data_IF_286876582119
#
_entry.id   IF_286876582119
#
_cell.length_a   1.000
_cell.length_b   1.000
_cell.length_c   1.000
_cell.angle_alpha   90.00
_cell.angle_beta   90.00
_cell.angle_gamma   90.00
#
_symmetry.space_group_name_H-M   'P 1'
#
loop_
_entity.id
_entity.type
_entity.pdbx_description
1 polymer ?
#
# COMPACT_ATOMS: atom_id res chain seq x y z
N UNK A 1 -11.24 0.41 20.33
CA UNK A 1 -11.53 2.16 21.59
C UNK A 1 -10.01 2.52 21.90
N UNK A 2 -9.00 1.32 21.64
CA UNK A 2 -7.58 1.65 22.73
C UNK A 2 -6.91 3.02 21.90
N UNK A 3 -6.73 2.82 21.03
CA UNK A 3 -6.21 4.09 19.77
C UNK A 3 -6.45 5.50 20.57
N UNK A 4 -8.07 5.44 20.60
CA UNK A 4 -8.96 6.59 21.64
C UNK A 4 -7.92 7.32 23.04
N UNK A 5 -8.27 5.79 23.53
CA UNK A 5 -7.91 6.30 25.01
C UNK A 5 -6.34 6.66 25.30
N UNK A 6 -5.45 6.15 24.43
CA UNK A 6 -4.23 6.77 24.32
C UNK A 6 -3.68 7.95 23.38
N UNK A 7 -4.97 8.43 23.14
CA UNK A 7 -4.57 10.21 22.01
C UNK A 7 -3.77 9.93 21.11
N UNK A 8 -4.51 8.96 20.61
CA UNK A 8 -3.68 8.91 18.92
C UNK A 8 -4.56 9.66 17.83
N UNK A 9 -3.97 10.01 16.76
CA UNK A 9 -5.01 11.06 16.15
C UNK A 9 -5.97 10.23 14.84
N UNK A 10 -5.35 9.21 14.55
CA UNK A 10 -5.05 8.48 13.40
C UNK A 10 -5.72 6.99 13.70
N UNK A 11 -6.72 6.04 13.39
CA UNK A 11 -5.98 4.66 12.78
C UNK A 11 -6.26 4.24 11.60
N UNK A 12 -5.10 3.92 11.47
CA UNK A 12 -5.04 3.24 9.85
C UNK A 12 -5.58 1.70 10.00
N UNK A 13 -6.47 1.42 8.77
CA UNK A 13 -6.89 0.08 8.49
C UNK A 13 -6.24 -0.12 7.40
N UNK A 14 -4.72 0.11 6.72
CA UNK A 14 -3.55 -0.61 5.59
C UNK A 14 -4.71 -0.10 4.32
N UNK A 15 -4.08 -1.11 3.12
CA UNK A 15 -4.26 -0.60 1.96
C UNK A 15 -5.67 -1.01 1.14
N UNK A 16 -6.01 -0.73 0.78
CA UNK A 16 -7.76 -1.68 -0.14
C UNK A 16 -7.27 -1.87 -1.64
N UNK A 17 -7.94 -2.46 -1.85
CA UNK A 17 -7.73 -3.11 -3.41
C UNK A 17 -9.54 -3.59 -3.53
N UNK A 18 -10.35 -2.87 -4.03
CA UNK A 18 -11.81 -3.21 -4.55
C UNK A 18 -11.60 -4.37 -5.82
N UNK A 19 -10.95 -4.92 -6.43
CA UNK A 19 -10.68 -5.54 -7.82
C UNK A 19 -10.50 -7.13 -6.97
N UNK A 20 -9.15 -7.12 -6.27
CA UNK A 20 -8.57 -8.09 -5.93
C UNK A 20 -9.58 -8.27 -4.07
N UNK A 21 -10.07 -7.30 -3.41
CA UNK A 21 -10.59 -8.08 -2.64
C UNK A 21 -11.69 -6.50 -2.26
N UNK A 22 -12.77 -6.92 -2.87
CA UNK A 22 -14.05 -6.02 -2.66
C UNK A 22 -14.39 -6.38 -1.49
N UNK A 23 -15.01 -7.50 -0.48
CA UNK A 23 -15.60 -7.32 0.97
C UNK A 23 -14.72 -6.83 1.64
N UNK A 24 -13.18 -6.82 1.84
CA UNK A 24 -12.50 -6.39 2.82
C UNK A 24 -12.24 -4.40 2.76
N UNK A 25 -12.14 -4.49 1.36
CA UNK A 25 -12.41 -2.92 0.95
C UNK A 25 -13.57 -1.97 1.72
N UNK A 26 -14.77 -2.77 1.28
CA UNK A 26 -16.33 -2.50 2.03
C UNK A 26 -16.09 -1.91 3.05
N UNK A 27 -15.42 -3.29 3.68
CA UNK A 27 -15.98 -3.15 5.29
C UNK A 27 -14.92 -2.55 5.81
N UNK A 28 -13.41 -2.12 5.81
CA UNK A 28 -12.99 -0.39 6.08
C UNK A 28 -13.37 0.52 5.41
N UNK A 29 -13.83 1.12 4.57
CA UNK A 29 -14.60 1.73 3.92
C UNK A 29 -15.83 2.54 4.88
N UNK A 30 -16.95 1.74 5.15
CA UNK A 30 -17.55 1.42 6.42
C UNK A 30 -17.37 1.95 7.30
N UNK A 31 -16.32 2.29 7.85
CA UNK A 31 -15.75 3.09 9.11
C UNK A 31 -15.98 4.96 8.97
N UNK A 32 -15.83 5.20 7.68
CA UNK A 32 -16.03 6.79 7.81
C UNK A 32 -14.92 7.23 7.56
N UNK A 33 -13.60 6.69 6.93
CA UNK A 33 -12.58 7.58 6.74
C UNK A 33 -12.27 7.88 5.61
N UNK A 34 -10.79 8.44 5.43
CA UNK A 34 -10.57 8.76 4.15
C UNK A 34 -9.50 7.60 3.41
N UNK A 35 -9.82 7.72 2.14
CA UNK A 35 -8.70 6.93 1.35
C UNK A 35 -7.26 8.20 1.08
N UNK A 36 -6.35 7.28 1.94
CA UNK A 36 -5.06 8.08 1.28
C UNK A 36 -4.06 7.64 0.01
N UNK A 37 -4.02 8.09 -1.04
CA UNK A 37 -3.17 7.62 -1.75
C UNK A 37 -1.08 7.99 -1.55
N UNK A 38 -0.48 7.04 -1.14
CA UNK A 38 1.15 7.33 -1.03
C UNK A 38 1.40 7.74 -2.45
N UNK A 39 2.79 8.44 -2.95
CA UNK A 39 3.54 8.30 -3.82
C UNK A 39 3.70 7.28 -4.50
N UNK A 40 4.53 6.70 -5.06
CA UNK A 40 4.48 5.36 -5.96
C UNK A 40 6.08 5.48 -5.30
N UNK A 41 6.07 4.01 -5.48
CA UNK A 41 7.75 3.67 -4.61
C UNK A 41 8.66 4.37 -5.96
N UNK A 42 9.77 4.70 -5.71
CA UNK A 42 10.74 5.35 -6.36
C UNK A 42 12.20 4.27 -6.09
N UNK A 43 12.66 3.61 -7.11
CA UNK A 43 13.70 3.15 -7.27
C UNK A 43 15.02 4.02 -7.55
N UNK A 44 15.94 3.80 -6.58
CA UNK A 44 17.46 4.31 -6.84
C UNK A 44 18.21 3.83 -7.26
N UNK A 45 18.82 3.49 -8.67
CA UNK A 45 19.44 2.80 -9.44
C UNK A 45 20.66 3.31 -9.78
N UNK A 46 21.80 2.67 -8.50
CA UNK A 46 23.40 2.60 -8.61
C UNK A 46 24.06 1.54 -9.79
N UNK A 47 23.43 0.86 -10.72
CA UNK A 47 24.17 0.10 -11.52
C UNK A 47 23.16 -0.52 -12.63
N UNK A 48 22.36 0.53 -13.69
CA UNK A 48 21.61 0.81 -14.48
C UNK A 48 21.61 -0.43 -15.08
N UNK A 49 22.87 -1.26 -15.56
CA UNK A 49 22.65 -2.64 -16.10
C UNK A 49 22.07 -3.90 -15.39
N UNK A 50 22.64 -4.03 -14.32
CA UNK A 50 22.44 -5.21 -13.74
C UNK A 50 20.79 -4.87 -12.94
N UNK A 51 20.42 -3.52 -13.08
CA UNK A 51 18.66 -3.84 -12.35
C UNK A 51 17.97 -3.85 -13.71
N UNK A 52 18.52 -3.81 -15.21
CA UNK A 52 17.86 -3.93 -16.17
C UNK A 52 17.97 -5.34 -16.52
N UNK A 53 18.86 -6.32 -16.01
CA UNK A 53 18.97 -7.75 -16.26
C UNK A 53 17.92 -8.60 -14.90
N UNK A 54 18.16 -7.95 -14.14
CA UNK A 54 17.28 -8.12 -12.67
C UNK A 54 16.12 -7.99 -13.28
N UNK A 55 15.26 -7.21 -14.07
CA UNK A 55 13.73 -6.53 -14.01
C UNK A 55 13.43 -7.38 -15.34
N UNK A 56 14.11 -7.54 -16.13
CA UNK A 56 13.93 -8.61 -17.61
C UNK A 56 13.51 -9.70 -16.77
N UNK A 57 14.29 -10.10 -15.55
CA UNK A 57 14.48 -11.79 -15.22
C UNK A 57 13.30 -11.78 -14.93
N UNK A 58 12.97 -10.93 -13.54
CA UNK A 58 11.82 -10.97 -12.80
C UNK A 58 10.59 -10.98 -13.69
N UNK A 59 10.40 -10.28 -14.72
CA UNK A 59 9.60 -10.68 -15.56
C UNK A 59 8.88 -11.89 -16.79
N UNK A 60 9.99 -12.69 -16.41
CA UNK A 60 10.02 -13.75 -17.32
C UNK A 60 10.25 -15.45 -16.67
N UNK A 61 10.64 -14.77 -15.28
CA UNK A 61 10.53 -16.09 -14.44
C UNK A 61 9.82 -15.93 -13.57
#
# INVERSE_FOLDING_TARGET
QEAKSRSFGYYDFGGVDAEKWPGLSRFKQGFGGMLFEYPPVIDIVYRPFMYAVYNTARKIL
#
